data_IF_435531883320
#
_entry.id   IF_435531883320
#
_cell.length_a   1.000
_cell.length_b   1.000
_cell.length_c   1.000
_cell.angle_alpha   90.00
_cell.angle_beta   90.00
_cell.angle_gamma   90.00
#
_symmetry.space_group_name_H-M   'P 1'
#
loop_
_entity.id
_entity.type
_entity.pdbx_description
1 polymer ?
#
# COMPACT_ATOMS: atom_id res chain seq x y z
N UNK A 1 -9.97 -22.70 10.02
CA UNK A 1 -9.53 -21.44 10.62
C UNK A 1 -8.67 -21.03 11.97
N UNK A 2 -9.13 -21.41 12.81
CA UNK A 2 -7.99 -20.82 14.14
C UNK A 2 -7.10 -21.48 14.15
N UNK A 3 -6.38 -22.71 13.43
CA UNK A 3 -4.92 -23.21 13.23
C UNK A 3 -4.10 -22.15 12.11
N UNK A 4 -4.81 -22.09 11.14
CA UNK A 4 -4.49 -21.05 10.02
C UNK A 4 -3.89 -19.73 10.99
N UNK A 5 -4.35 -18.88 11.47
CA UNK A 5 -4.62 -17.78 12.19
C UNK A 5 -3.22 -17.83 13.02
N UNK A 6 -3.23 -18.80 14.08
CA UNK A 6 -1.89 -18.86 14.75
C UNK A 6 -0.88 -19.73 14.31
N UNK A 7 -0.69 -19.91 13.29
CA UNK A 7 0.38 -20.18 12.05
C UNK A 7 1.12 -18.84 11.21
N UNK A 8 0.14 -18.14 10.67
CA UNK A 8 -0.12 -17.16 10.17
C UNK A 8 1.23 -15.92 11.84
N UNK A 9 0.37 -16.16 12.93
CA UNK A 9 0.79 -15.18 13.96
C UNK A 9 1.89 -15.32 14.24
N UNK A 10 2.64 -16.88 14.37
CA UNK A 10 3.87 -17.26 14.52
C UNK A 10 5.27 -16.51 13.56
N UNK A 11 4.62 -16.80 12.42
CA UNK A 11 5.55 -16.49 10.86
C UNK A 11 5.46 -15.05 11.06
N UNK A 12 4.86 -14.40 11.56
CA UNK A 12 5.25 -12.75 11.23
C UNK A 12 5.83 -12.77 12.51
N UNK A 13 5.65 -12.81 13.49
CA UNK A 13 6.28 -13.04 14.79
C UNK A 13 8.12 -13.41 14.34
N UNK A 14 8.37 -14.21 13.84
CA UNK A 14 9.61 -14.57 13.69
C UNK A 14 9.99 -13.39 12.36
N UNK A 15 9.61 -13.30 11.41
CA UNK A 15 9.55 -12.36 10.24
C UNK A 15 9.91 -11.05 11.15
N UNK A 16 9.10 -10.10 12.30
CA UNK A 16 9.68 -9.19 12.91
C UNK A 16 11.10 -9.53 13.59
N UNK A 17 11.15 -10.45 14.79
CA UNK A 17 12.58 -11.00 15.16
C UNK A 17 13.72 -10.63 14.71
N UNK A 18 13.59 -11.56 13.24
CA UNK A 18 14.43 -11.45 12.40
C UNK A 18 14.89 -10.17 11.62
N UNK A 19 14.08 -9.17 11.26
CA UNK A 19 14.25 -8.02 10.99
C UNK A 19 14.43 -6.85 12.00
N UNK A 20 14.98 -7.17 13.17
CA UNK A 20 15.41 -6.83 14.37
C UNK A 20 14.38 -5.57 15.13
N UNK A 21 13.05 -5.92 14.79
CA UNK A 21 11.96 -5.73 15.67
C UNK A 21 11.30 -6.73 16.81
N UNK A 22 10.75 -5.71 17.63
CA UNK A 22 10.22 -6.48 18.54
C UNK A 22 8.61 -6.71 18.66
N UNK A 23 8.41 -8.00 19.16
CA UNK A 23 6.64 -7.89 19.10
C UNK A 23 6.37 -7.34 20.45
N UNK A 24 5.19 -6.12 20.48
CA UNK A 24 5.00 -5.86 21.68
C UNK A 24 3.72 -6.55 22.41
N UNK A 25 2.46 -6.57 21.50
CA UNK A 25 1.58 -7.81 22.06
C UNK A 25 0.80 -8.40 21.07
N UNK A 26 -0.60 -8.89 21.10
CA UNK A 26 -1.27 -9.36 20.38
C UNK A 26 -2.34 -8.38 19.97
N UNK A 27 -2.91 -8.67 19.28
CA UNK A 27 -4.44 -7.64 18.76
C UNK A 27 -5.61 -8.23 18.05
N UNK A 28 -5.90 -9.65 18.97
CA UNK A 28 -6.72 -10.40 18.34
C UNK A 28 -6.31 -11.77 17.74
N UNK A 29 -6.25 -11.74 16.13
CA UNK A 29 -6.10 -11.76 15.03
C UNK A 29 -4.48 -11.70 14.14
N UNK A 30 -4.39 -10.63 14.74
CA UNK A 30 -3.19 -9.55 14.53
C UNK A 30 -1.56 -9.33 15.69
N UNK A 31 -0.92 -8.97 15.35
CA UNK A 31 -0.15 -8.42 16.01
C UNK A 31 0.76 -6.54 15.70
N UNK A 32 1.09 -6.51 17.23
CA UNK A 32 1.36 -4.94 16.96
C UNK A 32 3.46 -5.08 17.44
N UNK A 33 3.89 -4.52 16.71
CA UNK A 33 5.47 -4.43 16.97
C UNK A 33 6.14 -3.30 16.61
N UNK A 34 6.97 -3.33 17.15
CA UNK A 34 8.02 -1.57 17.12
C UNK A 34 9.73 -2.41 16.47
N UNK A 35 9.87 -1.18 15.71
CA UNK A 35 11.96 -1.63 15.32
C UNK A 35 11.93 0.23 15.92
N UNK A 36 13.42 0.17 15.68
CA UNK A 36 14.40 1.38 15.92
C UNK A 36 14.46 1.99 14.43
N UNK A 37 14.16 1.78 13.40
CA UNK A 37 14.22 2.38 12.40
C UNK A 37 12.84 2.32 11.55
N UNK A 38 12.86 2.96 10.16
CA UNK A 38 11.62 2.74 9.16
C UNK A 38 11.70 1.94 8.12
N UNK A 39 13.21 1.65 7.82
CA UNK A 39 13.68 0.57 6.72
C UNK A 39 12.98 -0.80 7.28
N UNK A 40 14.03 -1.42 8.75
CA UNK A 40 13.63 -2.87 9.28
C UNK A 40 12.24 -2.25 9.16
N UNK A 41 11.03 -1.87 9.49
CA UNK A 41 9.73 -2.10 9.84
C UNK A 41 9.05 -2.22 8.44
N UNK A 42 9.67 -1.20 6.98
CA UNK A 42 9.63 -1.82 5.63
C UNK A 42 9.48 -3.07 5.44
N UNK A 43 11.09 -3.30 5.66
CA UNK A 43 11.81 -4.49 5.02
C UNK A 43 10.79 -5.98 5.62
N UNK A 44 10.24 -5.81 7.04
CA UNK A 44 9.70 -6.92 7.95
C UNK A 44 7.84 -6.69 6.74
N UNK A 45 7.90 -5.41 6.59
CA UNK A 45 6.19 -5.80 6.17
C UNK A 45 6.12 -6.43 4.60
N UNK A 46 7.12 -6.03 3.89
CA UNK A 46 7.57 -7.36 2.96
C UNK A 46 7.65 -8.31 2.92
N UNK A 47 8.86 -8.81 4.15
CA UNK A 47 9.08 -10.13 4.08
C UNK A 47 7.70 -10.87 4.65
N UNK A 48 6.79 -10.34 5.93
CA UNK A 48 5.93 -10.73 6.13
C UNK A 48 4.34 -10.90 5.23
N UNK A 49 4.34 -10.36 4.00
CA UNK A 49 3.53 -10.53 3.06
C UNK A 49 3.95 -11.52 2.36
N UNK A 50 5.23 -11.47 1.93
CA UNK A 50 5.70 -12.88 0.96
C UNK A 50 5.70 -14.49 2.05
N UNK A 51 6.12 -14.24 3.47
CA UNK A 51 5.93 -15.61 3.79
C UNK A 51 4.55 -15.73 4.10
N UNK A 52 3.63 -14.76 4.34
CA UNK A 52 2.08 -15.49 4.42
C UNK A 52 1.27 -15.99 2.89
N UNK A 53 2.26 -15.48 2.03
CA UNK A 53 1.85 -15.50 0.60
C UNK A 53 2.15 -17.40 0.48
N UNK A 54 3.47 -17.23 0.67
CA UNK A 54 3.88 -18.88 0.65
C UNK A 54 3.86 -19.75 1.65
N UNK A 55 2.54 -19.49 2.38
CA UNK A 55 2.08 -20.35 3.56
C UNK A 55 1.22 -21.77 3.08
N UNK A 56 1.60 -23.01 3.21
CA UNK A 56 0.52 -23.92 2.50
C UNK A 56 -0.66 -23.70 3.16
N UNK A 57 -1.08 -23.64 2.14
CA UNK A 57 -2.40 -23.73 2.72
C UNK A 57 -3.61 -25.12 1.56
N UNK A 58 -4.28 -25.46 2.11
CA UNK A 58 -5.31 -26.56 1.22
C UNK A 58 -6.52 -26.03 0.47
N UNK A 59 -6.67 -26.91 -0.63
CA UNK A 59 -7.63 -25.54 -1.62
C UNK A 59 -9.28 -25.28 -1.22
N UNK A 60 -9.46 -25.91 0.49
CA UNK A 60 -10.38 -25.02 0.90
C UNK A 60 -10.42 -24.24 2.00
N UNK A 61 -8.63 -24.14 1.92
CA UNK A 61 -8.69 -22.89 2.84
C UNK A 61 -8.19 -21.54 2.27
N UNK A 62 -9.44 -20.55 2.42
CA UNK A 62 -9.05 -19.56 1.88
C UNK A 62 -7.35 -18.61 2.53
N UNK A 63 -6.55 -18.36 1.55
CA UNK A 63 -5.51 -17.47 1.61
C UNK A 63 -5.70 -16.39 2.98
N UNK A 64 -4.88 -16.42 3.98
CA UNK A 64 -4.80 -15.41 4.49
C UNK A 64 -4.06 -13.82 4.31
N UNK A 65 -4.97 -13.04 3.86
CA UNK A 65 -4.35 -11.57 3.56
C UNK A 65 -4.36 -10.37 4.31
N UNK A 66 -3.10 -10.75 5.39
CA UNK A 66 -3.23 -9.16 6.29
C UNK A 66 -3.34 -7.60 5.98
N UNK A 67 -3.52 -7.13 6.38
CA UNK A 67 -3.53 -5.24 6.54
C UNK A 67 -2.14 -5.27 7.35
N UNK A 68 -1.87 -4.35 6.52
CA UNK A 68 -0.69 -3.62 7.50
C UNK A 68 -0.93 -1.75 7.31
N UNK A 69 -0.14 -1.72 8.52
CA UNK A 69 0.24 -0.21 8.85
C UNK A 69 1.50 0.38 9.74
N UNK A 70 2.11 1.11 9.34
CA UNK A 70 3.45 1.21 10.04
C UNK A 70 3.44 2.94 10.03
N UNK A 71 4.26 3.27 11.09
CA UNK A 71 4.46 4.89 11.26
C UNK A 71 5.82 5.23 12.15
N UNK A 72 6.70 5.89 11.99
CA UNK A 72 7.86 6.33 12.38
C UNK A 72 7.82 7.40 13.34
N UNK A 73 7.85 7.67 14.39
CA UNK A 73 7.57 8.71 15.44
C UNK A 73 7.83 8.36 16.77
N UNK A 74 7.62 9.35 17.85
CA UNK A 74 8.16 8.98 19.23
C UNK A 74 6.57 8.44 19.81
N UNK A 75 7.42 7.27 20.66
CA UNK A 75 6.85 6.46 21.47
C UNK A 75 6.85 6.74 23.04
N UNK A 76 6.22 6.15 23.83
CA UNK A 76 6.28 6.16 25.50
C UNK A 76 6.61 4.87 25.37
N UNK A 77 7.79 4.59 26.29
CA UNK A 77 7.95 2.87 26.48
C UNK A 77 7.11 2.69 27.72
N UNK A 78 6.41 1.83 28.41
CA UNK A 78 6.36 1.57 29.81
C UNK A 78 6.09 0.22 30.09
N UNK A 79 6.99 -0.73 30.18
CA UNK A 79 7.62 -1.94 31.02
C UNK A 79 7.53 -2.60 29.48
N UNK A 80 6.87 -3.90 28.86
CA UNK A 80 7.35 -4.06 27.88
C UNK A 80 6.00 -3.92 26.58
N UNK A 81 5.33 -2.55 26.85
CA UNK A 81 4.37 -2.15 25.94
C UNK A 81 4.72 -0.64 25.66
N UNK A 82 4.05 -0.26 24.48
CA UNK A 82 4.32 0.94 23.73
C UNK A 82 2.91 1.76 23.92
N UNK A 83 3.39 3.35 23.75
CA UNK A 83 1.88 4.32 23.72
C UNK A 83 2.28 5.17 22.96
N UNK A 84 1.00 6.12 22.69
CA UNK A 84 1.38 7.14 22.09
C UNK A 84 0.50 7.43 20.97
N UNK A 85 0.86 8.62 20.26
CA UNK A 85 -0.25 8.78 18.99
C UNK A 85 0.21 8.47 17.65
N UNK A 86 1.66 8.02 17.89
CA UNK A 86 2.43 7.29 16.89
C UNK A 86 1.55 5.70 16.82
N UNK A 87 1.42 5.12 17.82
CA UNK A 87 1.01 4.05 17.85
C UNK A 87 -0.76 4.00 17.53
N UNK A 88 -1.25 4.92 17.99
CA UNK A 88 -2.68 5.05 17.50
C UNK A 88 -2.69 5.43 16.20
N UNK A 89 -1.96 6.51 15.65
CA UNK A 89 -1.63 6.31 14.30
C UNK A 89 -1.34 5.42 12.97
N UNK A 90 -0.24 4.68 13.44
CA UNK A 90 -0.34 3.01 12.84
C UNK A 90 -1.47 2.25 12.80
N UNK A 91 -1.98 2.35 13.88
CA UNK A 91 -3.15 1.17 13.81
C UNK A 91 -3.87 1.73 13.03
N UNK A 92 -4.61 2.91 12.79
CA UNK A 92 -5.50 3.67 12.10
C UNK A 92 -4.83 3.30 10.50
N UNK A 93 -3.47 3.13 10.35
CA UNK A 93 -2.94 2.85 8.59
C UNK A 93 -3.84 1.60 8.42
N UNK A 94 -3.39 0.89 9.40
CA UNK A 94 -3.79 -0.96 9.09
C UNK A 94 -4.71 -1.17 9.02
N UNK A 95 -6.14 -0.13 9.58
CA UNK A 95 -7.52 -0.27 9.52
C UNK A 95 -7.80 0.09 7.94
N UNK A 96 -7.22 1.38 7.53
CA UNK A 96 -7.67 1.85 6.35
C UNK A 96 -6.57 0.81 4.83
N UNK A 97 -5.92 0.19 5.30
CA UNK A 97 -5.61 -0.94 4.59
C UNK A 97 -6.34 -1.83 3.58
N UNK A 98 -6.29 -2.18 2.63
CA UNK A 98 -6.68 -3.34 1.96
C UNK A 98 -6.32 -5.04 2.24
N UNK A 99 -6.39 -5.77 2.62
CA UNK A 99 -6.48 -7.17 2.45
C UNK A 99 -5.20 -7.05 1.34
N UNK A 100 -4.30 -7.72 2.43
CA UNK A 100 -2.70 -8.31 1.25
C UNK A 100 -1.83 -7.05 1.04
N UNK A 101 -2.26 -5.26 1.66
CA UNK A 101 -1.71 -4.15 1.47
C UNK A 101 -0.93 -3.75 2.39
N UNK A 102 0.28 -2.82 2.14
CA UNK A 102 0.23 -2.11 3.42
C UNK A 102 0.72 -0.64 3.38
N UNK A 103 -0.09 0.16 4.25
CA UNK A 103 0.07 1.80 4.18
C UNK A 103 0.85 2.38 5.48
N UNK A 104 1.72 3.47 4.36
CA UNK A 104 2.16 3.83 5.92
C UNK A 104 2.33 5.84 5.47
N UNK A 105 2.49 6.73 6.37
CA UNK A 105 2.45 8.13 5.90
C UNK A 105 3.62 8.67 5.43
N UNK A 106 3.07 9.72 4.04
CA UNK A 106 4.54 10.49 3.34
C UNK A 106 5.74 10.95 4.35
N UNK A 107 5.19 11.30 5.77
CA UNK A 107 5.91 11.38 6.61
C UNK A 107 7.29 10.29 6.66
N UNK A 108 6.72 9.33 6.98
CA UNK A 108 7.26 7.72 7.20
C UNK A 108 8.35 7.90 5.87
N UNK A 109 7.83 7.53 4.62
CA UNK A 109 8.13 7.61 4.10
C UNK A 109 9.11 8.18 3.42
N UNK A 110 9.21 9.20 3.50
CA UNK A 110 10.35 10.33 3.38
C UNK A 110 11.57 10.23 4.01
N UNK A 111 11.11 9.18 5.00
CA UNK A 111 12.66 9.06 6.04
C UNK A 111 12.88 7.42 5.76
N UNK A 112 12.46 6.78 4.77
CA UNK A 112 12.88 5.75 4.04
C UNK A 112 14.14 5.95 3.28
N UNK A 113 15.03 4.67 3.09
CA UNK A 113 16.33 4.81 2.43
C UNK A 113 15.42 4.84 0.78
N UNK A 114 16.58 5.42 -0.14
CA UNK A 114 16.42 5.20 -1.44
C UNK A 114 16.15 4.18 -2.32
N UNK A 115 16.39 3.27 -1.80
CA UNK A 115 15.97 1.48 -2.38
C UNK A 115 14.25 1.16 -2.49
N UNK A 116 13.58 1.75 -1.60
CA UNK A 116 11.93 2.17 -1.42
C UNK A 116 11.35 2.72 -1.89
N UNK A 117 11.88 3.99 -3.13
CA UNK A 117 11.11 4.57 -3.74
C UNK A 117 10.61 3.49 -4.50
N UNK A 118 11.18 2.99 -5.21
CA UNK A 118 10.43 2.37 -6.22
C UNK A 118 9.01 1.47 -6.07
N UNK A 119 9.10 0.91 -4.67
CA UNK A 119 7.87 -0.12 -4.19
C UNK A 119 7.16 1.13 -3.52
N UNK A 120 6.83 2.08 -3.75
CA UNK A 120 6.41 3.30 -2.44
C UNK A 120 5.13 3.91 -3.87
N UNK A 121 4.25 3.96 -3.51
CA UNK A 121 3.21 4.58 -4.43
C UNK A 121 2.26 5.60 -3.71
N UNK A 122 2.27 6.71 -3.84
CA UNK A 122 1.54 7.80 -3.00
C UNK A 122 0.44 7.51 -3.38
N UNK A 123 -0.43 7.78 -2.17
CA UNK A 123 -1.79 7.25 -2.29
C UNK A 123 -2.71 8.68 -2.06
N UNK A 124 -4.06 9.10 -2.33
CA UNK A 124 -4.39 10.25 -2.17
C UNK A 124 -4.72 10.95 -0.89
N UNK A 125 -4.53 12.09 -0.67
CA UNK A 125 -4.97 12.41 1.32
C UNK A 125 -6.29 11.82 1.73
N UNK A 126 -6.53 11.32 2.94
CA UNK A 126 -7.56 11.08 3.44
C UNK A 126 -7.26 11.64 4.92
N UNK A 127 -8.37 11.95 5.09
CA UNK A 127 -9.26 12.23 6.96
C UNK A 127 -8.83 10.90 7.56
N UNK A 128 -8.28 11.27 8.36
CA UNK A 128 -8.11 9.84 9.79
C UNK A 128 -8.74 10.18 10.66
N UNK A 129 -9.62 9.43 11.39
CA UNK A 129 -10.25 9.78 12.25
C UNK A 129 -9.56 10.25 13.32
N UNK A 130 -9.99 11.21 14.14
CA UNK A 130 -9.43 12.39 15.24
C UNK A 130 -7.93 13.38 14.76
N UNK A 131 -7.91 13.13 13.28
CA UNK A 131 -6.92 14.51 12.83
C UNK A 131 -7.99 15.17 12.06
N UNK A 132 -7.29 16.37 12.64
CA UNK A 132 -8.34 17.68 11.97
C UNK A 132 -7.84 17.54 10.19
N UNK A 133 -6.89 17.61 9.57
CA UNK A 133 -6.06 17.98 8.07
C UNK A 133 -6.19 15.96 7.51
N UNK A 134 -6.32 16.75 6.56
CA UNK A 134 -6.04 14.94 5.38
C UNK A 134 -4.61 14.59 5.42
N UNK A 135 -4.36 13.59 5.84
CA UNK A 135 -2.86 13.10 5.87
C UNK A 135 -2.49 12.45 4.41
N UNK A 136 -1.22 13.05 3.79
CA UNK A 136 -0.77 12.17 2.50
C UNK A 136 -0.24 10.34 3.26
N UNK A 137 -0.50 9.57 2.28
CA UNK A 137 -0.65 8.56 2.71
C UNK A 137 0.58 7.93 1.23
N UNK A 138 1.15 6.99 1.67
CA UNK A 138 1.52 5.74 0.82
C UNK A 138 1.57 4.33 0.83
N UNK A 139 1.34 3.57 0.05
CA UNK A 139 1.44 2.06 0.03
C UNK A 139 2.58 1.38 -0.44
N UNK A 140 2.82 0.55 0.01
CA UNK A 140 3.95 -0.14 -0.21
C UNK A 140 3.86 -1.44 -0.87
N UNK A 141 4.30 -1.25 -1.96
CA UNK A 141 3.85 -2.50 -3.28
C UNK A 141 4.56 -3.74 -2.48
N UNK A 142 3.69 -4.56 -2.36
CA UNK A 142 4.29 -5.67 -1.89
C UNK A 142 4.25 -6.74 -2.79
N UNK A 143 3.53 -6.76 -3.59
CA UNK A 143 3.62 -7.63 -4.92
C UNK A 143 4.69 -7.43 -5.79
N UNK A 144 5.40 -6.30 -5.88
CA UNK A 144 6.29 -5.81 -6.90
C UNK A 144 7.98 -6.56 -6.84
N UNK A 145 7.83 -7.38 -6.00
CA UNK A 145 9.49 -7.67 -5.26
C UNK A 145 9.49 -9.17 -6.37
N UNK A 146 7.96 -9.65 -6.06
CA UNK A 146 8.23 -11.27 -6.60
C UNK A 146 8.24 -11.80 -8.18
N UNK A 147 8.29 -10.50 -9.19
CA UNK A 147 8.74 -10.31 -10.04
C UNK A 147 10.05 -9.80 -10.54
N UNK A 148 10.25 -9.37 -9.24
CA UNK A 148 12.03 -8.40 -9.67
C UNK A 148 13.01 -9.72 -9.67
N UNK A 149 13.19 -10.40 -10.53
CA UNK A 149 14.64 -11.34 -11.05
C UNK A 149 15.21 -10.31 -10.84
N UNK A 150 16.78 -10.45 -10.01
CA UNK A 150 17.72 -9.75 -9.98
C UNK A 150 18.57 -9.84 -10.66
N UNK A 151 17.89 -9.02 -11.94
CA UNK A 151 18.65 -8.78 -12.93
C UNK A 151 19.55 -7.53 -12.78
N UNK A 152 20.99 -8.14 -12.31
CA UNK A 152 22.08 -7.08 -12.20
C UNK A 152 22.17 -6.39 -13.68
N UNK A 153 21.99 -5.36 -13.67
CA UNK A 153 21.76 -4.13 -14.89
C UNK A 153 22.47 -3.00 -14.97
N UNK A 154 23.77 -3.15 -14.97
CA UNK A 154 24.61 -1.76 -15.64
C UNK A 154 23.28 -1.00 -16.47
N UNK A 155 22.77 0.30 -15.77
CA UNK A 155 22.19 1.27 -16.27
C UNK A 155 21.16 1.15 -17.61
N UNK A 156 20.32 1.17 -17.33
CA UNK A 156 18.76 1.69 -18.09
C UNK A 156 18.06 3.01 -17.76
N UNK A 157 18.27 3.72 -17.53
CA UNK A 157 17.29 4.72 -17.29
C UNK A 157 15.97 4.77 -18.47
N UNK A 158 15.21 3.50 -18.33
CA UNK A 158 13.93 3.97 -18.80
C UNK A 158 13.48 4.81 -18.36
N UNK A 159 13.32 5.66 -19.35
CA UNK A 159 12.29 6.94 -19.03
C UNK A 159 11.11 5.92 -18.82
N UNK A 160 10.20 6.01 -18.03
CA UNK A 160 8.43 5.88 -18.12
C UNK A 160 7.91 6.82 -18.65
N UNK A 161 7.08 6.86 -19.59
CA UNK A 161 6.56 7.47 -20.29
C UNK A 161 5.43 7.56 -19.68
N UNK A 162 4.59 8.57 -19.11
CA UNK A 162 3.47 9.18 -18.20
C UNK A 162 2.49 8.80 -18.80
N UNK A 163 1.86 7.61 -17.47
CA UNK A 163 1.09 6.74 -18.00
C UNK A 163 -0.09 7.26 -16.66
N UNK A 164 -1.19 7.58 -16.87
CA UNK A 164 -2.20 8.12 -16.10
C UNK A 164 -3.70 7.15 -16.75
N UNK A 165 -3.69 6.34 -15.18
CA UNK A 165 -4.91 5.33 -15.29
C UNK A 165 -5.98 5.54 -14.56
N UNK A 166 -7.34 5.73 -15.34
CA UNK A 166 -8.57 6.02 -15.11
C UNK A 166 -9.71 4.84 -14.35
N UNK A 167 -9.82 4.63 -13.53
CA UNK A 167 -11.06 3.99 -13.21
C UNK A 167 -12.11 4.52 -12.83
N UNK A 168 -13.78 3.45 -13.50
CA UNK A 168 -14.95 4.50 -13.32
C UNK A 168 -15.79 3.08 -13.21
N UNK A 169 -16.12 2.62 -11.96
CA UNK A 169 -16.81 1.43 -11.57
C UNK A 169 -15.99 0.32 -12.49
N UNK A 170 -16.38 -0.72 -13.11
CA UNK A 170 -16.02 -1.84 -14.08
C UNK A 170 -14.83 -1.47 -15.29
N UNK A 171 -15.23 0.32 -15.64
CA UNK A 171 -14.02 0.70 -16.74
C UNK A 171 -12.93 1.12 -16.29
N UNK A 172 -11.60 0.49 -16.79
CA UNK A 172 -10.38 0.91 -16.65
C UNK A 172 -10.01 1.62 -17.90
N UNK A 173 -9.16 3.21 -18.08
CA UNK A 173 -8.69 3.43 -19.28
C UNK A 173 -7.11 3.83 -18.85
N UNK A 174 -6.78 3.71 -19.89
CA UNK A 174 -4.88 4.42 -19.56
C UNK A 174 -4.73 5.28 -20.61
N UNK A 175 -4.36 6.29 -20.35
CA UNK A 175 -3.95 7.10 -20.88
C UNK A 175 -1.86 7.33 -20.83
N UNK A 176 -1.39 7.61 -22.41
CA UNK A 176 0.01 7.49 -22.61
C UNK A 176 0.65 8.04 -23.86
N UNK A 177 1.18 8.49 -23.72
CA UNK A 177 1.95 8.88 -25.26
C UNK A 177 1.50 8.81 -26.59
N UNK A 178 1.03 7.44 -26.66
CA UNK A 178 -0.07 6.86 -27.76
C UNK A 178 -1.62 7.36 -27.80
N UNK A 179 -2.30 7.25 -26.56
CA UNK A 179 -3.40 7.67 -26.27
C UNK A 179 -3.79 8.84 -24.88
N UNK A 180 -3.09 10.05 -25.52
CA UNK A 180 -3.08 11.39 -24.59
C UNK A 180 -4.49 11.69 -23.93
N UNK A 181 -5.70 11.76 -24.60
CA UNK A 181 -6.64 12.14 -24.08
C UNK A 181 -7.69 11.18 -23.86
N UNK A 182 -8.55 11.61 -22.97
CA UNK A 182 -10.20 10.70 -23.22
C UNK A 182 -11.31 11.44 -23.32
N UNK A 183 -12.47 11.22 -23.53
CA UNK A 183 -14.03 12.11 -23.68
C UNK A 183 -14.33 11.07 -22.64
N UNK A 184 -15.26 11.75 -21.91
CA UNK A 184 -16.29 11.00 -21.22
C UNK A 184 -17.40 12.26 -21.43
N UNK A 185 -18.62 11.06 -21.27
CA UNK A 185 -20.22 11.72 -22.11
C UNK A 185 -21.13 10.79 -22.60
N UNK A 186 -22.55 11.25 -22.54
CA UNK A 186 -23.17 10.32 -22.92
C UNK A 186 -23.18 9.97 -24.40
N UNK A 187 -22.48 10.08 -25.46
CA UNK A 187 -21.68 9.83 -26.95
C UNK A 187 -21.64 8.63 -26.59
N UNK A 188 -22.39 7.20 -26.88
CA UNK A 188 -21.33 6.14 -27.47
C UNK A 188 -20.16 6.00 -27.99
N UNK A 189 -19.90 7.12 -28.94
CA UNK A 189 -18.04 7.11 -29.24
C UNK A 189 -17.82 7.85 -28.35
N UNK A 190 -17.93 8.40 -26.91
CA UNK A 190 -16.99 8.47 -26.26
C UNK A 190 -15.76 7.35 -25.61
N UNK A 191 -14.82 7.60 -25.04
CA UNK A 191 -13.79 6.88 -24.18
C UNK A 191 -14.65 5.99 -23.15
N UNK A 192 -15.17 6.86 -22.45
CA UNK A 192 -15.78 6.54 -21.05
C UNK A 192 -17.34 7.37 -21.56
N UNK A 193 -18.11 6.10 -21.88
CA UNK A 193 -20.07 6.31 -21.85
C UNK A 193 -20.36 6.17 -20.37
N UNK A 194 -20.93 7.56 -19.90
CA UNK A 194 -21.80 7.69 -18.41
C UNK A 194 -23.72 7.49 -18.83
N UNK A 195 -23.96 6.75 -18.32
CA UNK A 195 -25.71 6.63 -18.97
C UNK A 195 -26.28 7.11 -18.21
N UNK A 196 -25.75 8.35 -17.38
CA UNK A 196 -26.87 9.16 -16.58
C UNK A 196 -27.67 10.27 -17.97
N UNK A 197 -28.69 10.59 -17.91
CA UNK A 197 -29.42 11.81 -18.73
C UNK A 197 -29.16 12.82 -18.47
N UNK A 198 -28.60 13.47 -17.46
CA UNK A 198 -28.14 14.92 -17.08
C UNK A 198 -26.32 14.91 -17.17
N UNK A 199 -26.28 14.18 -17.62
CA UNK A 199 -24.53 14.18 -18.52
C UNK A 199 -25.04 14.56 -20.38
N UNK A 200 -23.94 15.53 -20.67
CA UNK A 200 -23.80 16.29 -21.88
C UNK A 200 -23.16 14.98 -22.68
N UNK A 201 -23.40 14.92 -24.07
CA UNK A 201 -22.89 13.65 -24.97
C UNK A 201 -21.53 14.38 -24.99
N UNK A 202 -20.62 15.39 -24.73
CA UNK A 202 -19.23 15.45 -24.65
C UNK A 202 -19.26 15.94 -23.22
N UNK A 203 -18.91 15.20 -21.80
CA UNK A 203 -19.01 15.78 -21.10
C UNK A 203 -17.80 16.57 -20.41
N UNK A 204 -16.79 15.93 -20.55
CA UNK A 204 -15.60 16.43 -20.16
C UNK A 204 -14.74 15.47 -20.86
N UNK A 205 -13.59 16.58 -21.17
CA UNK A 205 -12.07 15.70 -21.70
C UNK A 205 -11.02 15.32 -20.68
N UNK A 206 -10.57 15.07 -20.86
CA UNK A 206 -9.07 14.54 -19.73
C UNK A 206 -7.81 14.54 -21.15
N UNK A 207 -6.65 15.42 -20.80
CA UNK A 207 -5.79 15.16 -21.33
C UNK A 207 -4.39 14.63 -20.36
N UNK A 208 -3.56 14.20 -20.76
CA UNK A 208 -2.19 13.72 -20.22
C UNK A 208 -1.05 15.02 -20.72
N UNK A 209 -1.13 15.89 -19.66
CA UNK A 209 -0.19 16.53 -20.01
C UNK A 209 1.21 16.25 -19.65
N UNK A 210 2.60 16.08 -20.12
CA UNK A 210 3.57 15.75 -19.70
C UNK A 210 4.30 17.30 -19.29
N UNK A 211 5.33 17.09 -17.92
CA UNK A 211 6.05 18.52 -17.43
C UNK A 211 6.93 18.64 -18.70
N UNK A 212 7.19 19.87 -19.23
CA UNK A 212 7.92 20.79 -19.78
C UNK A 212 9.23 21.16 -18.92
#
# INVERSE_FOLDING_TARGET
AFELVDRSIRAMRIVVETKHGRVVKHTGDGLMAVFSDPDSAADATLTIHQTLKDLPSTPEQQRLAVRMGFHFGPVVVSGTDVFGETVNFAARLAELASPGKAITSAETARRLGPEWRSVLHALPPRVIRGLSRPVELCELMCEAIGELTIVQSDHFLLETEPELRLYLDSISLVLNSNKPSARIGRDPAADIVVGDTQSSRRHAEIELRGDK
#
